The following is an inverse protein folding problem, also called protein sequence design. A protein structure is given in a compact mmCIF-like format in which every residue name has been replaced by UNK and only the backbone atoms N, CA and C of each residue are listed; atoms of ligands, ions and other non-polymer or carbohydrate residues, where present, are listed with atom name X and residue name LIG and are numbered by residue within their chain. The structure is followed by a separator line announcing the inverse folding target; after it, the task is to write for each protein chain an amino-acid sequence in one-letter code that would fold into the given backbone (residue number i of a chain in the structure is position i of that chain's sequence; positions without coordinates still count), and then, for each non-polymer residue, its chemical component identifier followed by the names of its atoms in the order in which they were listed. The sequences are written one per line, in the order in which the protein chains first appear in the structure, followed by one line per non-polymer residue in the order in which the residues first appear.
data_IF_975738393662
#
_entry.id   IF_975738393662
#
_cell.length_a   1.000
_cell.length_b   1.000
_cell.length_c   1.000
_cell.angle_alpha   90.00
_cell.angle_beta   90.00
_cell.angle_gamma   90.00
#
_symmetry.space_group_name_H-M   'P 1'
#
loop_
_entity.id
_entity.type
_entity.pdbx_description
1 polymer ?
#
# COMPACT_ATOMS: atom_id res chain seq x y z
N UNK A 1 -7.65 8.34 32.96
CA UNK A 1 -7.52 9.21 31.68
C UNK A 1 -6.67 8.34 30.73
N UNK A 2 -6.84 7.52 30.26
CA UNK A 2 -6.01 6.96 28.83
C UNK A 2 -5.31 7.53 28.34
N UNK A 3 -3.90 7.67 27.69
CA UNK A 3 -3.29 8.63 27.16
C UNK A 3 -3.81 8.42 26.06
N UNK A 4 -4.19 9.35 25.10
CA UNK A 4 -4.16 9.07 23.44
C UNK A 4 -2.70 9.47 22.78
N UNK A 5 -2.28 8.00 22.41
CA UNK A 5 -1.34 8.05 21.53
C UNK A 5 -0.73 9.31 20.68
N UNK A 6 -0.09 9.95 21.12
CA UNK A 6 0.47 11.46 20.43
C UNK A 6 0.28 10.66 18.74
N UNK A 7 -0.54 12.16 18.16
CA UNK A 7 -0.75 11.57 16.67
C UNK A 7 0.33 11.36 16.42
N UNK A 8 1.18 10.72 15.92
CA UNK A 8 2.30 10.66 15.22
C UNK A 8 1.97 11.03 13.46
N UNK A 9 3.43 11.80 12.94
CA UNK A 9 2.82 12.79 11.68
C UNK A 9 1.93 12.44 10.78
N UNK A 10 0.93 13.17 10.26
CA UNK A 10 -0.29 13.14 9.66
C UNK A 10 0.18 11.53 8.80
N UNK A 11 -0.75 10.76 9.04
CA UNK A 11 -0.43 9.06 7.99
C UNK A 11 -0.66 9.99 6.77
N UNK A 12 0.48 9.52 6.08
CA UNK A 12 0.50 9.69 4.62
C UNK A 12 -0.26 8.91 3.90
N UNK A 13 -1.61 9.21 3.57
CA UNK A 13 -2.99 8.65 3.18
C UNK A 13 -3.18 9.18 1.95
N UNK A 14 -2.67 8.21 0.71
CA UNK A 14 -2.89 8.39 -0.48
C UNK A 14 -4.09 9.31 -0.82
N UNK A 15 -4.46 10.12 -1.77
CA UNK A 15 -5.50 10.87 -1.71
C UNK A 15 -6.50 10.01 -3.02
N UNK A 16 -7.70 10.37 -3.50
CA UNK A 16 -8.43 9.58 -4.61
C UNK A 16 -7.63 9.77 -5.71
N UNK A 17 -7.12 11.28 -6.35
CA UNK A 17 -6.68 11.29 -7.21
C UNK A 17 -4.99 10.87 -7.76
N UNK A 18 -3.73 10.59 -6.19
CA UNK A 18 -3.16 9.60 -5.98
C UNK A 18 -3.39 8.27 -6.02
N UNK A 19 -4.48 7.54 -5.72
CA UNK A 19 -4.95 6.38 -6.16
C UNK A 19 -5.31 5.69 -7.49
N UNK A 20 -5.82 6.91 -8.32
CA UNK A 20 -5.92 6.39 -9.53
C UNK A 20 -4.66 6.73 -10.46
N UNK A 21 -3.85 7.58 -10.51
CA UNK A 21 -2.26 7.76 -10.95
C UNK A 21 -1.51 6.38 -10.36
N UNK A 22 -1.46 5.90 -9.73
CA UNK A 22 -1.15 4.67 -9.08
C UNK A 22 -1.72 3.59 -9.89
N UNK A 23 -3.16 3.50 -9.69
CA UNK A 23 -3.56 2.77 -10.73
C UNK A 23 -3.08 2.32 -12.02
N UNK A 24 -2.91 3.81 -12.44
CA UNK A 24 -2.60 3.86 -13.82
C UNK A 24 -1.18 3.63 -14.19
N UNK A 25 -0.41 3.85 -13.54
CA UNK A 25 1.13 3.93 -13.64
C UNK A 25 1.57 2.24 -13.51
N UNK A 26 0.97 1.02 -12.89
CA UNK A 26 0.91 0.40 -12.47
C UNK A 26 0.29 -0.64 -13.69
N UNK A 27 -0.79 0.00 -14.30
CA UNK A 27 -1.22 -0.76 -15.26
C UNK A 27 -0.31 -0.64 -16.80
N UNK A 28 1.03 -0.07 -16.81
CA UNK A 28 1.68 0.46 -17.59
C UNK A 28 2.79 -0.53 -17.56
N UNK A 29 2.96 -1.23 -16.58
CA UNK A 29 4.52 -2.28 -15.95
C UNK A 29 3.83 -3.33 -16.46
N UNK A 30 4.96 -4.46 -16.75
CA UNK A 30 4.97 -5.80 -17.08
C UNK A 30 4.51 -6.39 -15.63
N UNK A 31 4.01 -7.69 -15.79
CA UNK A 31 3.42 -8.53 -15.11
C UNK A 31 4.28 -8.69 -13.93
N UNK A 32 5.78 -9.13 -14.43
CA UNK A 32 6.74 -9.37 -13.43
C UNK A 32 7.05 -7.77 -12.07
N UNK A 33 7.11 -6.58 -12.64
CA UNK A 33 7.20 -5.39 -12.50
C UNK A 33 5.80 -5.63 -11.21
N UNK A 34 4.49 -5.68 -11.41
CA UNK A 34 3.70 -5.39 -10.69
C UNK A 34 3.54 -6.61 -9.54
N UNK A 35 4.52 -7.77 -9.43
CA UNK A 35 4.55 -8.82 -8.56
C UNK A 35 5.54 -8.02 -8.02
N UNK A 36 6.76 -7.64 -8.55
CA UNK A 36 7.54 -6.98 -7.24
C UNK A 36 6.93 -6.39 -6.53
N UNK A 37 6.66 -4.97 -7.27
CA UNK A 37 6.25 -4.13 -6.57
C UNK A 37 4.81 -4.40 -5.77
N UNK A 38 4.33 -5.33 -5.58
CA UNK A 38 3.40 -6.09 -4.57
C UNK A 38 4.07 -6.25 -3.71
N UNK A 39 5.02 -7.45 -3.81
CA UNK A 39 6.13 -8.22 -2.66
C UNK A 39 6.55 -6.94 -1.92
N UNK A 40 7.02 -5.99 -2.51
CA UNK A 40 7.80 -4.58 -1.81
C UNK A 40 6.97 -3.86 -0.75
N UNK A 41 5.59 -4.06 -1.31
CA UNK A 41 4.52 -3.28 -0.56
C UNK A 41 4.32 -3.60 0.75
N UNK A 42 3.95 -5.38 0.36
CA UNK A 42 3.81 -6.48 1.42
C UNK A 42 5.43 -6.32 2.16
N UNK A 43 6.31 -6.11 2.65
CA UNK A 43 7.05 -6.40 3.27
C UNK A 43 7.10 -4.92 3.89
N UNK A 44 6.93 -3.79 3.50
CA UNK A 44 6.33 -2.85 4.36
C UNK A 44 4.70 -2.82 5.38
N UNK A 45 4.16 -3.78 4.84
CA UNK A 45 2.92 -3.96 5.49
C UNK A 45 3.29 -5.12 6.46
N UNK A 46 4.57 -5.76 6.71
CA UNK A 46 4.65 -6.62 8.12
C UNK A 46 4.78 -5.85 8.91
N UNK A 47 4.00 -6.18 10.05
CA UNK A 47 4.02 -6.24 11.46
C UNK A 47 5.42 -6.82 11.98
N UNK A 48 6.68 -6.93 12.20
CA UNK A 48 7.81 -6.97 12.66
C UNK A 48 7.53 -6.53 14.23
N UNK A 49 7.70 -5.76 14.95
CA UNK A 49 7.35 -5.75 16.23
C UNK A 49 5.73 -5.47 16.74
N UNK A 50 5.20 -6.12 18.15
CA UNK A 50 4.53 -5.64 18.85
C UNK A 50 4.02 -3.93 18.79
N UNK A 51 3.16 -3.30 18.18
CA UNK A 51 2.97 -2.38 18.32
C UNK A 51 3.06 -1.31 16.57
N UNK A 52 4.05 -1.77 15.91
CA UNK A 52 3.84 -1.06 14.60
C UNK A 52 3.05 -1.62 13.36
N UNK A 53 2.14 -1.00 13.42
CA UNK A 53 0.93 -0.84 12.43
C UNK A 53 1.60 0.02 10.90
N UNK A 54 1.51 -1.16 10.07
CA UNK A 54 1.64 -0.63 8.37
C UNK A 54 0.56 1.06 8.53
N UNK A 55 1.79 1.77 7.88
CA UNK A 55 1.09 3.17 7.27
C UNK A 55 0.29 3.03 6.34
N UNK A 56 -1.01 3.54 6.33
CA UNK A 56 -2.26 3.58 5.53
C UNK A 56 -1.49 3.24 3.78
N UNK A 57 -0.44 4.38 3.21
CA UNK A 57 -0.63 4.16 1.77
C UNK A 57 0.70 2.72 1.46
N UNK A 58 1.12 2.40 2.73
CA UNK A 58 1.39 0.68 1.90
C UNK A 58 0.53 -0.67 2.07
N UNK A 59 -0.58 -0.05 3.15
CA UNK A 59 -1.61 -0.74 2.64
C UNK A 59 -2.52 -0.54 1.31
N UNK A 60 -2.33 0.94 0.92
CA UNK A 60 -3.25 1.23 -0.37
C UNK A 60 -2.49 0.74 -1.37
N UNK A 61 -1.22 0.94 -1.73
CA UNK A 61 -0.10 0.66 -2.32
C UNK A 61 -0.72 -0.87 -2.76
N UNK A 62 -0.17 -1.93 -1.37
CA UNK A 62 -0.79 -3.25 -1.68
C UNK A 62 -1.51 -3.90 -2.05
N UNK A 63 -2.80 -3.13 -2.16
CA UNK A 63 -3.91 -3.02 -2.70
C UNK A 63 -4.43 -2.64 -4.26
N UNK A 64 -3.55 -2.00 -4.46
CA UNK A 64 -3.09 -1.45 -5.92
C UNK A 64 -2.98 -2.40 -6.70
N UNK A 65 -1.94 -2.99 -6.09
CA UNK A 65 -0.77 -4.18 -7.03
C UNK A 65 -1.70 -5.33 -7.34
N UNK A 66 -2.46 -5.85 -6.19
CA UNK A 66 -2.98 -6.90 -5.90
C UNK A 66 -4.18 -6.77 -6.77
N UNK A 67 -4.96 -5.63 -7.11
CA UNK A 67 -5.86 -5.46 -8.15
C UNK A 67 -5.59 -5.46 -9.57
N UNK A 68 -4.83 -4.84 -10.14
CA UNK A 68 -4.10 -5.19 -11.10
C UNK A 68 -3.47 -6.47 -11.47
N UNK A 69 -2.77 -7.09 -10.63
CA UNK A 69 -2.50 -8.72 -10.33
C UNK A 69 -4.12 -9.51 -11.11
N UNK A 70 -5.00 -9.36 -9.89
CA UNK A 70 -6.35 -10.12 -9.97
C UNK A 70 -6.88 -9.55 -11.44
N UNK A 71 -6.76 -8.17 -12.08
CA UNK A 71 -7.75 -8.42 -13.29
C UNK A 71 -6.66 -9.30 -14.48
N UNK A 72 -5.56 -9.52 -14.46
CA UNK A 72 -4.69 -10.08 -15.19
C UNK A 72 -5.08 -11.50 -15.40
N UNK A 73 -5.60 -12.05 -13.86
CA UNK A 73 -5.33 -13.78 -13.60
C UNK A 73 -6.80 -13.58 -12.80
N UNK A 74 -7.96 -13.86 -13.52
CA UNK A 74 -9.64 -13.43 -12.91
C UNK A 74 -9.40 -14.94 -11.47
#
# INVERSE_FOLDING_TARGET
MARRPELGKPEEVLSRDDLKELARNLSLLSEPAVRDFYQSAHRECAIINRGTFPPARAIQQLVQAWKTLRKWNP
#
